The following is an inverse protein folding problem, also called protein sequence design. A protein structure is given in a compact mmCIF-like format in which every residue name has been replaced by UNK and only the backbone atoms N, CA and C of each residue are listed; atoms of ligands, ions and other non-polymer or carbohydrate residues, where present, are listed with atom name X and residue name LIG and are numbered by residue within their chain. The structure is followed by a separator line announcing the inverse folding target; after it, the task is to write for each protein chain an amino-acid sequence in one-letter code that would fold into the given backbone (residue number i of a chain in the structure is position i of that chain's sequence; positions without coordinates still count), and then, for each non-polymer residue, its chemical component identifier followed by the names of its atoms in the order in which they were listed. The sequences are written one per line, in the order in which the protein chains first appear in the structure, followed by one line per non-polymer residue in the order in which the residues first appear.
data_IF_016332363682
#
_entry.id   IF_016332363682
#
_cell.length_a   1.000
_cell.length_b   1.000
_cell.length_c   1.000
_cell.angle_alpha   90.00
_cell.angle_beta   90.00
_cell.angle_gamma   90.00
#
_symmetry.space_group_name_H-M   'P 1'
#
loop_
_entity.id
_entity.type
_entity.pdbx_description
1 polymer ?
#
# COMPACT_ATOMS: atom_id res chain seq x y z
N UNK A 1 1.43 25.79 6.79
CA UNK A 1 1.51 24.11 7.11
C UNK A 1 1.60 23.79 6.06
N UNK A 2 2.90 22.95 6.09
CA UNK A 2 3.76 22.03 5.17
C UNK A 2 3.04 20.70 4.95
N UNK A 3 3.12 20.27 3.70
CA UNK A 3 2.74 18.84 3.54
C UNK A 3 4.15 18.20 2.26
N UNK A 4 4.57 17.36 2.60
CA UNK A 4 5.07 15.88 1.62
C UNK A 4 4.31 14.90 1.14
N UNK A 5 4.66 15.31 -0.02
CA UNK A 5 3.64 13.64 -0.45
C UNK A 5 4.59 12.64 -0.78
N UNK A 6 4.56 11.39 -0.59
CA UNK A 6 5.53 10.66 -1.39
C UNK A 6 4.69 9.54 -2.34
N UNK A 7 5.34 9.24 -3.29
CA UNK A 7 4.95 8.24 -4.75
C UNK A 7 4.09 8.83 -5.50
N UNK A 8 4.06 10.15 -6.19
CA UNK A 8 3.57 11.44 -6.84
C UNK A 8 2.81 10.89 -7.49
N UNK A 9 2.62 9.60 -8.41
CA UNK A 9 1.69 9.15 -9.49
C UNK A 9 0.30 9.83 -9.54
N UNK A 10 -0.77 8.84 -10.18
CA UNK A 10 -1.60 9.33 -10.39
C UNK A 10 -2.47 9.56 -9.10
N UNK A 11 -2.22 8.89 -7.79
CA UNK A 11 -3.50 9.49 -6.55
C UNK A 11 -2.67 10.25 -5.60
N UNK A 12 -1.04 10.31 -5.61
CA UNK A 12 -0.16 11.68 -5.01
C UNK A 12 -0.78 12.41 -5.96
N UNK A 13 -0.30 12.87 -7.32
CA UNK A 13 -0.72 13.72 -7.96
C UNK A 13 -2.23 14.91 -7.54
N UNK A 14 -3.02 13.50 -7.29
CA UNK A 14 -4.67 13.97 -6.78
C UNK A 14 -4.81 14.81 -5.38
N UNK A 15 -3.94 14.13 -4.31
CA UNK A 15 -3.67 14.68 -3.48
C UNK A 15 -2.93 16.25 -3.40
N UNK A 16 -1.56 16.46 -4.14
CA UNK A 16 -1.10 17.60 -4.30
C UNK A 16 -2.00 18.33 -4.53
N UNK A 17 -3.39 18.24 -5.64
CA UNK A 17 -3.96 19.25 -5.95
C UNK A 17 -4.56 19.38 -5.15
N UNK A 18 -5.28 18.57 -4.54
CA UNK A 18 -6.44 19.02 -3.29
C UNK A 18 -5.81 19.77 -1.65
N UNK A 19 -4.90 19.53 -1.47
CA UNK A 19 -3.68 20.53 -0.86
C UNK A 19 -3.67 21.60 -1.15
N UNK A 20 -3.25 21.57 -2.46
CA UNK A 20 -2.73 23.33 -3.24
C UNK A 20 -3.77 24.07 -3.21
N UNK A 21 -5.28 23.64 -3.39
CA UNK A 21 -6.36 24.37 -3.74
C UNK A 21 -6.39 24.78 -2.57
N UNK A 22 -6.36 24.45 -1.28
CA UNK A 22 -6.26 25.12 -0.16
C UNK A 22 -5.61 25.69 0.89
N UNK A 23 -4.46 26.10 -0.27
CA UNK A 23 -3.31 26.90 -0.04
C UNK A 23 -2.28 26.37 0.97
N UNK A 24 -2.24 25.00 1.26
CA UNK A 24 -0.96 24.09 1.25
C UNK A 24 0.00 24.43 1.20
N UNK A 25 1.28 24.45 1.64
CA UNK A 25 2.34 24.62 1.42
C UNK A 25 2.75 23.14 1.11
N UNK A 26 2.82 22.89 -0.46
CA UNK A 26 3.12 21.22 -0.80
C UNK A 26 4.73 21.07 -1.45
N UNK A 27 4.81 19.96 -0.85
CA UNK A 27 6.25 19.35 -1.08
C UNK A 27 5.93 18.30 -2.33
N UNK A 28 6.86 17.04 -2.88
CA UNK A 28 6.75 16.15 -3.73
C UNK A 28 7.74 15.28 -3.15
N UNK A 29 7.89 14.05 -3.34
CA UNK A 29 8.68 13.17 -3.23
C UNK A 29 8.78 11.91 -4.37
N UNK A 30 9.63 11.70 -4.89
CA UNK A 30 9.35 10.32 -5.60
C UNK A 30 10.54 9.18 -6.39
N UNK A 31 11.25 8.36 -6.80
CA UNK A 31 12.25 7.90 -7.06
C UNK A 31 12.74 8.34 -8.24
N UNK A 32 11.58 9.51 -9.06
CA UNK A 32 11.97 9.88 -10.50
C UNK A 32 11.14 10.91 -10.30
N UNK A 33 11.11 12.05 -11.08
CA UNK A 33 10.45 13.44 -11.79
C UNK A 33 8.91 12.74 -12.06
N UNK A 34 8.38 11.84 -11.29
CA UNK A 34 6.45 11.44 -11.59
C UNK A 34 6.07 12.50 -11.97
N UNK A 35 4.40 12.39 -12.10
CA UNK A 35 3.34 13.58 -12.97
C UNK A 35 3.24 14.25 -11.67
N UNK A 36 3.58 14.63 -10.69
CA UNK A 36 3.14 15.10 -9.25
C UNK A 36 4.49 16.14 -9.39
N UNK A 37 5.75 15.82 -9.78
CA UNK A 37 6.52 16.85 -10.17
C UNK A 37 6.02 17.95 -10.41
N UNK A 38 5.30 18.22 -12.10
CA UNK A 38 5.10 18.65 -12.39
C UNK A 38 3.33 19.96 -12.56
N UNK A 39 3.27 19.53 -11.10
CA UNK A 39 2.04 20.59 -10.65
C UNK A 39 2.26 21.55 -10.24
N UNK A 40 1.52 22.93 -10.63
CA UNK A 40 1.51 24.23 -10.01
C UNK A 40 1.56 24.13 -8.85
N UNK A 41 1.03 23.51 -8.04
CA UNK A 41 0.93 23.56 -6.36
C UNK A 41 2.38 22.97 -5.58
N UNK A 42 2.88 22.50 -6.42
CA UNK A 42 4.45 22.16 -6.21
C UNK A 42 5.28 23.41 -5.83
N UNK A 43 5.96 23.65 -4.53
CA UNK A 43 6.52 24.18 -4.18
C UNK A 43 7.83 23.41 -4.60
N UNK A 44 8.61 22.18 -4.14
CA UNK A 44 9.34 21.89 -4.31
C UNK A 44 9.50 20.29 -4.41
N UNK A 45 10.05 19.60 -5.43
CA UNK A 45 10.46 18.02 -5.59
C UNK A 45 11.98 17.92 -5.50
N UNK A 46 11.40 16.26 -4.68
CA UNK A 46 12.83 15.81 -4.11
C UNK A 46 12.68 14.32 -4.66
N UNK A 47 14.44 14.03 -5.10
CA UNK A 47 13.90 12.69 -5.95
C UNK A 47 14.46 11.94 -4.52
N UNK A 48 14.02 10.48 -4.28
CA UNK A 48 14.30 10.02 -2.98
C UNK A 48 14.80 8.30 -4.20
N UNK A 49 15.97 7.92 -3.10
CA UNK A 49 16.29 6.58 -2.93
C UNK A 49 15.37 5.28 -3.23
N UNK A 50 15.13 4.50 -4.07
CA UNK A 50 14.07 3.40 -3.88
C UNK A 50 14.63 2.54 -2.83
N UNK A 51 13.39 2.28 -1.98
CA UNK A 51 13.30 1.37 -1.01
C UNK A 51 14.17 -0.07 -1.41
N UNK A 52 13.81 -0.95 -3.16
CA UNK A 52 14.36 -1.89 -3.46
C UNK A 52 15.72 -1.73 -3.75
N UNK A 53 15.84 -0.60 -4.85
CA UNK A 53 17.66 -0.51 -5.22
C UNK A 53 18.16 -0.08 -4.24
N UNK A 54 17.95 0.72 -3.71
CA UNK A 54 18.94 1.27 -2.63
C UNK A 54 18.75 1.28 -1.16
N UNK A 55 17.44 0.52 -0.82
CA UNK A 55 17.19 -0.05 0.05
C UNK A 55 16.61 1.26 1.56
N UNK A 56 15.90 0.32 2.34
CA UNK A 56 15.21 1.34 3.33
C UNK A 56 16.22 2.37 4.23
N UNK A 57 17.07 2.29 4.84
CA UNK A 57 18.41 3.51 5.07
C UNK A 57 18.61 4.46 4.30
N UNK A 58 19.05 4.63 3.05
CA UNK A 58 19.23 5.44 2.13
C UNK A 58 18.53 6.07 1.86
N UNK A 59 16.79 5.26 1.72
CA UNK A 59 15.31 6.44 1.91
C UNK A 59 15.56 7.04 3.25
N UNK A 60 15.17 6.59 4.20
CA UNK A 60 15.16 7.04 5.42
C UNK A 60 16.29 8.36 6.13
N UNK A 61 17.56 7.97 5.74
CA UNK A 61 18.31 8.92 5.45
C UNK A 61 18.25 10.30 4.81
N UNK A 62 17.41 10.43 3.66
CA UNK A 62 17.01 11.12 2.61
C UNK A 62 15.98 11.76 3.16
N UNK A 63 14.62 11.10 3.61
CA UNK A 63 13.83 11.62 4.08
C UNK A 63 13.84 12.29 5.83
N UNK A 64 15.04 12.19 6.31
CA UNK A 64 15.31 13.10 7.47
C UNK A 64 16.36 14.58 6.53
N UNK A 65 17.17 14.43 6.17
CA UNK A 65 17.80 15.48 5.05
C UNK A 65 16.05 16.63 4.35
N UNK A 66 15.63 15.89 4.16
CA UNK A 66 14.01 16.72 4.08
C UNK A 66 13.60 17.59 4.77
N UNK A 67 13.31 16.40 5.61
CA UNK A 67 12.89 17.12 6.94
C UNK A 67 13.51 17.88 7.82
N UNK A 68 14.62 18.07 7.65
CA UNK A 68 15.79 18.90 8.15
C UNK A 68 16.02 20.20 6.99
N UNK A 69 15.97 20.52 6.02
CA UNK A 69 15.71 21.29 4.96
C UNK A 69 14.58 22.26 5.08
N UNK A 70 13.36 21.40 4.65
CA UNK A 70 11.70 22.10 4.88
C UNK A 70 11.23 22.06 6.10
N UNK A 71 11.79 21.53 7.08
CA UNK A 71 10.68 21.92 8.40
C UNK A 71 11.19 22.74 9.29
N UNK A 72 11.96 23.28 9.29
CA UNK A 72 12.44 24.60 10.19
C UNK A 72 11.71 24.87 11.51
N UNK A 73 10.29 25.79 11.83
CA UNK A 73 9.84 25.73 13.08
C UNK A 73 8.44 24.23 13.34
N UNK A 74 8.02 24.49 12.21
CA UNK A 74 6.62 23.43 12.31
C UNK A 74 7.17 21.80 11.53
N UNK A 75 6.31 20.82 12.03
CA UNK A 75 6.46 20.05 11.68
C UNK A 75 5.56 19.69 10.06
N UNK A 76 6.25 18.69 9.73
CA UNK A 76 5.68 18.67 8.17
C UNK A 76 4.40 17.17 8.03
N UNK A 77 3.40 17.85 7.59
CA UNK A 77 2.08 16.26 7.32
C UNK A 77 3.20 15.69 6.13
N UNK A 78 2.90 14.41 6.74
CA UNK A 78 3.67 13.00 5.58
C UNK A 78 2.65 12.72 4.97
N UNK A 79 2.23 12.68 3.80
CA UNK A 79 1.73 11.51 3.14
C UNK A 79 2.01 10.50 2.30
N UNK A 80 2.03 9.44 2.08
CA UNK A 80 2.25 8.55 0.83
C UNK A 80 0.82 7.93 0.00
N UNK A 81 0.94 7.57 -1.33
CA UNK A 81 0.15 7.08 -1.80
C UNK A 81 0.49 5.45 -2.06
N UNK A 82 1.44 5.09 -1.63
CA UNK A 82 2.49 3.64 -1.40
C UNK A 82 2.13 3.49 0.08
N UNK A 83 1.86 1.56 -0.10
CA UNK A 83 1.63 0.51 0.84
C UNK A 83 3.24 0.30 1.45
N UNK A 84 4.09 0.22 0.38
CA UNK A 84 5.23 -0.10 1.13
C UNK A 84 6.20 0.91 1.53
N UNK A 85 6.06 2.32 0.78
CA UNK A 85 6.32 3.26 1.68
C UNK A 85 5.97 3.64 3.14
N UNK A 86 4.78 3.35 3.43
CA UNK A 86 3.86 3.29 4.72
C UNK A 86 4.32 2.31 5.59
N UNK A 87 4.86 1.00 5.27
CA UNK A 87 5.84 0.14 5.80
C UNK A 87 6.49 0.55 6.61
N UNK A 88 7.37 1.10 5.18
CA UNK A 88 8.93 1.44 5.94
C UNK A 88 8.89 3.09 6.93
N UNK A 89 8.07 3.79 6.19
CA UNK A 89 7.81 5.18 7.66
C UNK A 89 7.59 4.22 8.99
N UNK A 90 6.27 3.98 8.72
CA UNK A 90 6.08 3.02 10.40
C UNK A 90 7.13 2.38 11.02
N UNK A 91 7.95 1.91 10.60
CA UNK A 91 9.27 0.94 10.87
C UNK A 91 10.40 2.22 11.51
N UNK A 92 10.54 2.78 11.10
CA UNK A 92 11.35 4.10 11.41
C UNK A 92 10.91 5.18 12.11
N UNK A 93 9.67 5.83 12.26
CA UNK A 93 9.06 6.31 13.09
C UNK A 93 8.99 7.15 13.67
N UNK A 94 9.78 6.73 15.25
CA UNK A 94 10.59 7.10 16.01
C UNK A 94 11.91 7.83 15.59
N UNK A 95 12.48 8.22 14.41
CA UNK A 95 13.27 8.76 13.55
C UNK A 95 12.85 10.16 12.90
N UNK A 96 11.86 9.78 12.12
CA UNK A 96 10.87 10.43 11.62
C UNK A 96 9.37 11.23 12.22
N UNK A 97 9.54 10.97 13.32
CA UNK A 97 8.44 11.65 14.52
C UNK A 97 9.10 13.05 14.76
N UNK A 98 10.52 13.48 14.22
CA UNK A 98 11.10 14.64 14.67
C UNK A 98 10.74 15.94 13.89
N UNK A 99 10.49 15.00 12.70
CA UNK A 99 10.24 16.19 11.45
C UNK A 99 9.05 15.79 10.63
N UNK A 100 8.17 14.89 11.17
CA UNK A 100 7.12 14.43 10.63
C UNK A 100 5.82 14.48 11.37
N UNK A 101 4.80 14.73 11.05
CA UNK A 101 3.29 14.38 11.42
C UNK A 101 2.81 13.03 10.69
N UNK A 102 2.46 12.62 11.10
CA UNK A 102 1.71 11.32 10.10
C UNK A 102 0.34 11.85 10.04
N UNK A 103 -0.20 11.20 8.77
CA UNK A 103 -1.97 11.41 8.67
C UNK A 103 -2.67 10.11 8.62
N UNK A 104 -1.73 9.16 8.69
CA UNK A 104 -2.14 7.42 8.51
C UNK A 104 -1.98 7.24 10.09
N UNK A 105 -2.22 6.14 9.78
CA UNK A 105 -1.90 4.70 11.08
C UNK A 105 -0.48 4.77 11.08
N UNK A 106 0.08 4.93 12.15
CA UNK A 106 1.55 4.72 12.18
C UNK A 106 2.13 3.26 13.15
N UNK A 107 0.97 3.12 14.34
CA UNK A 107 1.23 1.74 14.64
C UNK A 107 1.52 0.15 13.77
N UNK A 108 2.97 0.17 14.05
CA UNK A 108 3.08 -1.08 12.74
C UNK A 108 2.26 -2.40 13.22
N UNK A 109 2.05 -2.47 13.90
CA UNK A 109 0.87 -3.86 14.40
C UNK A 109 -0.31 -3.45 13.37
N UNK A 110 -1.13 -2.75 13.90
CA UNK A 110 -2.37 -1.91 13.07
C UNK A 110 -2.69 -1.73 11.69
N UNK A 111 -1.27 -1.39 11.58
CA UNK A 111 -0.73 -1.04 10.19
C UNK A 111 -1.02 -2.18 9.15
N UNK A 112 -0.07 -3.38 9.69
CA UNK A 112 0.05 -4.77 9.06
C UNK A 112 -1.19 -5.40 9.28
N UNK A 113 -2.23 -5.34 10.17
CA UNK A 113 -3.25 -5.91 10.44
C UNK A 113 -4.32 -5.51 9.27
N UNK A 114 -4.40 -4.38 9.00
CA UNK A 114 -4.93 -3.58 7.43
C UNK A 114 -5.00 -4.03 6.80
N UNK A 115 -2.85 -3.80 6.10
CA UNK A 115 -2.52 -3.50 4.67
C UNK A 115 -2.43 -5.72 4.40
N UNK A 116 -2.48 -5.79 5.14
CA UNK A 116 -2.30 -8.10 5.37
C UNK A 116 -3.36 -8.52 4.98
N UNK A 117 -3.98 -9.08 3.87
CA UNK A 117 -5.61 -9.70 3.21
C UNK A 117 -5.33 -10.98 4.33
N UNK A 118 -4.96 -11.48 5.03
CA UNK A 118 -4.92 -12.54 5.77
C UNK A 118 -5.65 -12.09 7.38
N UNK A 119 -4.92 -11.36 8.05
CA UNK A 119 -5.07 -10.56 8.61
C UNK A 119 -6.49 -9.98 9.04
N UNK A 120 -6.38 -8.88 7.82
CA UNK A 120 -7.60 -8.30 7.53
C UNK A 120 -8.90 -9.28 7.95
N UNK A 121 -9.21 -10.16 7.05
CA UNK A 121 -10.19 -11.06 7.35
C UNK A 121 -10.21 -11.80 8.51
N UNK A 122 -9.30 -11.90 9.23
CA UNK A 122 -9.14 -12.96 10.63
C UNK A 122 -10.36 -12.04 11.27
N UNK A 123 -9.46 -10.56 11.51
CA UNK A 123 -10.17 -9.33 12.30
C UNK A 123 -11.87 -9.12 11.75
N UNK A 124 -11.99 -8.97 10.57
CA UNK A 124 -13.35 -9.29 9.79
C UNK A 124 -14.53 -10.59 10.66
N UNK A 125 -13.50 -11.36 10.56
CA UNK A 125 -14.65 -12.53 11.21
C UNK A 125 -14.51 -12.64 12.36
N UNK A 126 -13.99 -12.33 12.97
CA UNK A 126 -13.66 -11.89 14.68
C UNK A 126 -14.95 -10.63 15.10
N UNK A 127 -15.22 -9.87 14.40
CA UNK A 127 -16.11 -8.94 14.27
C UNK A 127 -17.73 -8.73 13.83
N UNK A 128 -17.67 -10.34 13.08
CA UNK A 128 -18.84 -10.89 12.42
C UNK A 128 -19.32 -9.70 11.43
N UNK A 129 -17.68 -9.43 10.64
CA UNK A 129 -18.59 -8.55 9.58
C UNK A 129 -18.69 -9.94 8.23
N UNK A 130 -19.51 -9.54 7.37
CA UNK A 130 -19.85 -10.41 6.64
C UNK A 130 -18.69 -10.55 5.07
N UNK A 131 -18.07 -11.34 4.86
CA UNK A 131 -16.69 -11.23 3.89
C UNK A 131 -17.12 -12.85 3.12
N UNK A 132 -16.40 -12.78 2.15
CA UNK A 132 -16.24 -14.04 1.10
C UNK A 132 -15.66 -15.03 2.27
N UNK A 133 -15.77 -16.43 2.35
CA UNK A 133 -15.28 -17.52 2.72
C UNK A 133 -14.17 -17.25 2.94
N UNK A 134 -12.88 -17.69 3.16
CA UNK A 134 -11.47 -17.20 3.36
C UNK A 134 -10.71 -18.61 3.89
N UNK A 135 -10.02 -19.10 2.82
CA UNK A 135 -9.02 -20.15 3.33
C UNK A 135 -7.47 -19.58 3.08
N UNK A 136 -6.80 -19.81 4.26
CA UNK A 136 -5.85 -19.21 4.54
C UNK A 136 -4.43 -20.39 4.17
N UNK A 137 -3.12 -19.40 3.19
CA UNK A 137 -2.43 -20.57 2.50
C UNK A 137 -1.93 -22.01 3.78
N UNK A 138 -1.79 -21.97 4.92
CA UNK A 138 -1.00 -22.45 6.07
C UNK A 138 -2.05 -23.98 6.17
N UNK A 139 -3.55 -23.42 6.09
CA UNK A 139 -4.58 -25.06 6.48
C UNK A 139 -5.12 -24.96 5.27
N UNK A 140 -5.30 -24.71 4.22
CA UNK A 140 -5.98 -24.64 2.86
C UNK A 140 -6.16 -26.39 2.43
N UNK A 141 -7.23 -27.06 2.12
CA UNK A 141 -7.31 -28.34 1.74
C UNK A 141 -8.17 -27.89 0.25
N UNK A 142 -7.16 -28.03 -0.70
CA UNK A 142 -7.57 -27.67 -2.07
C UNK A 142 -8.85 -28.56 -2.33
N UNK A 143 -8.83 -29.74 -2.16
CA UNK A 143 -9.96 -30.93 -2.32
C UNK A 143 -11.64 -30.19 -1.96
N UNK A 144 -11.46 -29.31 -0.65
CA UNK A 144 -12.67 -29.50 -0.17
C UNK A 144 -13.02 -27.87 -0.08
N UNK A 145 -13.04 -27.34 -1.90
CA UNK A 145 -13.50 -26.12 -2.33
C UNK A 145 -13.89 -25.98 -3.70
N UNK A 146 -15.31 -25.57 -3.55
CA UNK A 146 -16.41 -24.94 -4.47
C UNK A 146 -15.55 -24.19 -5.37
N UNK A 147 -15.81 -24.36 -6.94
CA UNK A 147 -15.16 -23.41 -7.83
C UNK A 147 -16.11 -22.72 -8.65
N UNK A 148 -16.02 -22.08 -9.18
CA UNK A 148 -14.98 -20.92 -8.88
C UNK A 148 -14.18 -20.40 -7.89
N UNK A 149 -12.93 -20.14 -7.50
CA UNK A 149 -12.53 -19.65 -6.65
C UNK A 149 -11.58 -18.43 -6.90
N UNK A 150 -10.95 -17.53 -6.25
CA UNK A 150 -10.18 -16.33 -6.25
C UNK A 150 -8.76 -16.48 -5.46
N UNK A 151 -7.75 -16.46 -5.95
CA UNK A 151 -6.60 -16.36 -4.87
C UNK A 151 -5.65 -15.08 -4.86
N UNK A 152 -5.18 -14.71 -3.75
CA UNK A 152 -4.98 -13.25 -3.63
C UNK A 152 -3.65 -13.55 -3.43
N UNK A 153 -2.71 -12.54 -3.62
CA UNK A 153 -1.25 -12.88 -2.78
C UNK A 153 -1.94 -11.67 -1.35
N UNK A 154 -1.32 -12.05 0.06
CA UNK A 154 -1.41 -11.75 1.44
C UNK A 154 -0.87 -10.13 1.24
N UNK A 155 0.34 -10.27 0.63
CA UNK A 155 0.85 -8.68 0.21
C UNK A 155 1.49 -8.65 -1.19
N UNK A 156 1.22 -7.19 -2.28
CA UNK A 156 1.69 -7.38 -3.56
C UNK A 156 3.13 -6.93 -3.24
N UNK A 157 3.86 -7.68 -3.38
CA UNK A 157 5.33 -7.36 -3.65
C UNK A 157 5.57 -6.32 -4.88
N UNK A 158 5.06 -5.24 -5.06
CA UNK A 158 5.42 -3.88 -5.96
C UNK A 158 6.98 -3.92 -6.50
N UNK A 159 7.47 -4.52 -7.15
CA UNK A 159 8.66 -3.63 -7.64
C UNK A 159 8.54 -3.08 -9.08
N UNK A 160 8.85 -2.37 -8.99
CA UNK A 160 8.47 -1.09 -10.71
C UNK A 160 9.84 -2.25 -11.74
N UNK A 161 10.78 -2.72 -10.95
CA UNK A 161 11.58 -2.95 -11.39
C UNK A 161 11.58 -4.53 -11.74
N UNK A 162 10.56 -5.36 -11.70
CA UNK A 162 9.64 -6.60 -12.04
C UNK A 162 8.90 -6.21 -13.23
N UNK A 163 9.19 -5.25 -14.12
CA UNK A 163 8.15 -5.30 -15.33
C UNK A 163 8.40 -7.07 -16.26
N UNK A 164 7.53 -7.42 -16.09
CA UNK A 164 7.30 -8.75 -16.41
C UNK A 164 7.79 -10.33 -15.60
N UNK A 165 7.67 -9.93 -14.26
CA UNK A 165 7.59 -11.49 -13.53
C UNK A 165 6.38 -10.65 -12.67
N UNK A 166 5.79 -9.82 -11.80
CA UNK A 166 4.83 -9.58 -11.20
C UNK A 166 3.81 -10.49 -11.25
N UNK A 167 3.79 -11.31 -9.79
CA UNK A 167 2.80 -12.34 -9.37
C UNK A 167 1.40 -11.94 -9.27
N UNK A 168 0.15 -12.35 -9.58
CA UNK A 168 -1.07 -11.37 -10.16
C UNK A 168 -1.57 -10.75 -8.94
N UNK A 169 -2.27 -9.81 -9.13
CA UNK A 169 -3.19 -9.21 -8.03
C UNK A 169 -3.87 -10.13 -7.28
N UNK A 170 -4.33 -10.96 -8.31
CA UNK A 170 -5.96 -11.73 -8.10
C UNK A 170 -6.09 -12.79 -9.05
N UNK A 171 -6.36 -13.79 -9.37
CA UNK A 171 -6.36 -14.31 -10.47
C UNK A 171 -7.73 -15.58 -9.61
N UNK A 172 -8.74 -15.42 -10.63
CA UNK A 172 -9.83 -16.60 -10.92
C UNK A 172 -9.58 -17.82 -11.29
N UNK A 173 -9.87 -18.81 -10.36
CA UNK A 173 -9.58 -20.16 -10.99
C UNK A 173 -11.23 -21.30 -10.87
N UNK A 174 -11.08 -21.78 -11.98
CA UNK A 174 -12.17 -22.27 -12.12
C UNK A 174 -12.23 -24.07 -12.15
N UNK A 175 -10.72 -24.41 -11.55
CA UNK A 175 -10.76 -25.90 -10.94
C UNK A 175 -9.41 -25.70 -10.39
N UNK A 176 -9.17 -27.00 -10.18
CA UNK A 176 -8.22 -27.35 -8.98
C UNK A 176 -6.77 -27.21 -9.49
N UNK A 177 -6.46 -27.58 -10.81
CA UNK A 177 -5.43 -27.51 -12.16
C UNK A 177 -5.03 -25.57 -12.10
N UNK A 178 -5.70 -24.70 -12.40
CA UNK A 178 -5.96 -23.80 -12.61
C UNK A 178 -5.54 -23.07 -10.63
N UNK A 179 -6.27 -23.11 -10.21
CA UNK A 179 -5.43 -23.03 -8.32
C UNK A 179 -4.29 -23.23 -7.48
N UNK A 180 -3.88 -24.64 -8.57
CA UNK A 180 -2.64 -25.85 -7.75
C UNK A 180 -1.29 -24.89 -8.86
N UNK A 181 -1.78 -24.60 -10.11
CA UNK A 181 -0.66 -23.87 -11.30
C UNK A 181 -0.73 -22.19 -10.02
N UNK A 182 -1.38 -21.59 -9.88
CA UNK A 182 -1.26 -20.09 -9.24
C UNK A 182 -0.81 -20.28 -7.92
N UNK A 183 -1.19 -21.54 -7.14
CA UNK A 183 -0.19 -21.50 -5.89
C UNK A 183 1.21 -21.90 -6.09
N UNK A 184 1.60 -22.81 -7.06
CA UNK A 184 3.20 -22.88 -7.23
C UNK A 184 4.11 -21.30 -7.78
N UNK A 185 2.98 -21.16 -8.94
CA UNK A 185 3.69 -19.43 -8.65
C UNK A 185 3.94 -18.75 -7.71
N UNK A 186 3.22 -18.40 -6.65
CA UNK A 186 3.20 -17.38 -5.27
C UNK A 186 4.62 -18.30 -4.64
N UNK A 187 4.31 -20.08 -4.70
CA UNK A 187 5.31 -20.57 -3.27
C UNK A 187 6.29 -20.47 -4.03
N UNK A 188 6.81 -19.90 -5.28
CA UNK A 188 8.00 -19.81 -5.84
C UNK A 188 8.66 -18.25 -5.84
N UNK A 189 7.89 -17.45 -5.25
CA UNK A 189 7.95 -16.26 -5.03
C UNK A 189 8.09 -15.86 -3.47
N UNK A 190 8.21 -16.75 -2.60
CA UNK A 190 8.01 -16.94 -1.38
C UNK A 190 7.01 -15.72 -0.96
N UNK A 191 5.63 -16.02 -1.58
CA UNK A 191 4.49 -15.45 -1.26
C UNK A 191 3.22 -15.78 -0.71
N UNK A 192 3.03 -15.54 0.75
CA UNK A 192 1.88 -15.83 0.91
C UNK A 192 0.46 -15.64 0.24
N UNK A 193 -0.37 -16.41 0.87
CA UNK A 193 -1.60 -16.19 -0.54
C UNK A 193 -2.86 -16.35 0.45
N UNK A 194 -4.15 -15.92 0.45
CA UNK A 194 -5.61 -16.11 0.48
C UNK A 194 -6.73 -16.74 -0.68
N UNK A 195 -7.07 -17.79 -0.29
CA UNK A 195 -8.42 -18.09 -1.34
C UNK A 195 -9.01 -17.90 -0.76
N UNK A 196 -10.30 -17.73 -1.93
CA UNK A 196 -11.73 -16.99 -1.26
C UNK A 196 -12.92 -17.38 -2.46
N UNK A 197 -14.22 -17.80 -1.87
CA UNK A 197 -15.24 -18.23 -2.62
C UNK A 197 -15.21 -16.81 -3.56
N UNK A 198 -15.57 -17.62 -4.96
CA UNK A 198 -16.11 -16.31 -5.92
C UNK A 198 -17.40 -15.64 -5.13
N UNK A 199 -17.84 -14.70 -5.52
CA UNK A 199 -18.66 -14.15 -5.62
C UNK A 199 -19.08 -13.37 -6.85
N UNK A 200 -20.62 -13.98 -7.62
CA UNK A 200 -20.91 -14.09 -8.66
C UNK A 200 -21.56 -12.49 -9.06
N UNK A 201 -21.45 -11.80 -10.09
CA UNK A 201 -21.76 -10.51 -10.24
C UNK A 201 -21.39 -9.87 -11.52
N UNK A 202 -22.00 -8.61 -11.74
CA UNK A 202 -21.46 -8.01 -13.09
C UNK A 202 -20.41 -6.72 -12.21
N UNK A 203 -19.85 -5.84 -13.19
CA UNK A 203 -18.41 -5.39 -12.65
C UNK A 203 -19.32 -4.02 -12.06
N UNK A 204 -20.54 -3.45 -12.60
CA UNK A 204 -21.38 -2.50 -12.12
C UNK A 204 -21.97 -2.18 -11.20
N UNK A 205 -21.54 -3.82 -10.61
CA UNK A 205 -22.52 -4.89 -9.19
C UNK A 205 -21.70 -3.99 -8.07
N UNK A 206 -20.07 -3.44 -8.48
CA UNK A 206 -19.30 -3.11 -7.47
C UNK A 206 -19.23 -1.91 -7.23
N UNK A 207 -19.34 -1.63 -5.49
CA UNK A 207 -19.19 -0.93 -5.43
C UNK A 207 -17.84 -0.25 -3.90
N UNK A 208 -17.46 1.04 -3.92
CA UNK A 208 -16.63 0.76 -3.47
C UNK A 208 -16.83 2.30 -2.09
N UNK A 209 -16.73 1.99 -0.75
CA UNK A 209 -16.98 3.10 0.16
C UNK A 209 -15.39 3.63 0.86
N UNK A 210 -15.56 5.20 0.26
CA UNK A 210 -14.26 5.60 1.38
C UNK A 210 -14.55 6.11 2.51
N UNK A 211 -14.21 5.55 4.08
CA UNK A 211 -14.41 6.26 4.77
C UNK A 211 -13.52 6.72 6.00
N UNK A 212 -13.74 7.98 6.50
CA UNK A 212 -12.76 8.35 7.64
C UNK A 212 -13.31 8.19 8.60
N UNK A 213 -12.58 7.77 9.94
CA UNK A 213 -12.97 7.23 11.42
C UNK A 213 -11.80 8.12 11.97
N UNK A 214 -12.52 9.76 12.72
CA UNK A 214 -11.79 10.49 13.26
C UNK A 214 -12.45 9.84 15.19
N UNK A 215 -11.00 9.53 15.50
CA UNK A 215 -11.59 9.94 17.55
C UNK A 215 -10.89 10.86 18.25
#
# INVERSE_FOLDING_TARGET
MKALIIHTRRTGLGLIRSLGKKEVDVFCADEYKSPGFYSRYVSEGFIIPSIIKDGERSFIDKMLEIGEDIGSNDKIFLFTSSDDYLIIISKYWDKLSKYYISVSEINRTKLLDNLLKDRMYKIAESANVNHPKTYYSNNINISDLSYPVVIKPTIRKTSDSDVGKSVFKIRKCHNKLELTSAISLLKEKDSDFVVQDFIPGEDNQLFTVGLYAYK
#
